data_IF_538725967705
#
_entry.id   IF_538725967705
#
_cell.length_a   1.000
_cell.length_b   1.000
_cell.length_c   1.000
_cell.angle_alpha   90.00
_cell.angle_beta   90.00
_cell.angle_gamma   90.00
#
_symmetry.space_group_name_H-M   'P 1'
#
loop_
_entity.id
_entity.type
_entity.pdbx_description
1 polymer ?
#
# COMPACT_ATOMS: atom_id res chain seq x y z
N UNK A 1 -5.63 -27.59 -2.01
CA UNK A 1 -5.76 -26.44 -2.83
C UNK A 1 -4.60 -25.52 -2.25
N UNK A 2 -3.75 -24.83 -3.24
CA UNK A 2 -2.65 -24.05 -2.55
C UNK A 2 -2.80 -22.75 -3.03
N UNK A 3 -3.61 -21.72 -1.77
CA UNK A 3 -4.39 -20.41 -2.28
C UNK A 3 -2.64 -19.68 -2.89
N UNK A 4 -2.85 -19.54 -4.14
CA UNK A 4 -1.43 -18.58 -4.43
C UNK A 4 -2.15 -17.29 -3.78
N UNK A 5 -1.43 -16.74 -3.06
CA UNK A 5 -1.47 -15.39 -2.83
C UNK A 5 -0.01 -14.56 -3.66
N UNK A 6 -0.53 -13.19 -3.90
CA UNK A 6 0.85 -13.03 -5.23
C UNK A 6 0.89 -11.32 -4.43
N UNK A 7 2.41 -11.26 -3.90
CA UNK A 7 2.89 -9.54 -3.53
C UNK A 7 3.03 -8.61 -4.74
N UNK A 8 2.11 -7.62 -5.31
CA UNK A 8 2.94 -6.19 -6.05
C UNK A 8 3.27 -5.61 -5.13
N UNK A 9 4.28 -5.11 -5.90
CA UNK A 9 5.32 -3.53 -5.46
C UNK A 9 4.57 -3.01 -6.70
N UNK A 10 3.87 -1.90 -6.05
CA UNK A 10 3.43 -1.15 -7.25
C UNK A 10 4.41 -0.30 -7.82
N UNK A 11 4.11 0.51 -9.22
CA UNK A 11 4.82 1.39 -9.82
C UNK A 11 3.30 2.14 -10.46
N UNK A 12 4.08 3.83 -10.27
CA UNK A 12 2.81 4.16 -10.48
C UNK A 12 2.17 4.21 -12.26
N UNK A 13 0.84 3.57 -11.78
CA UNK A 13 0.44 3.66 -13.39
C UNK A 13 0.19 4.94 -14.04
N UNK A 14 0.83 4.90 -15.38
CA UNK A 14 0.67 6.10 -16.37
C UNK A 14 0.09 5.37 -17.44
N UNK A 15 -1.19 5.93 -17.60
CA UNK A 15 -1.68 5.54 -18.90
C UNK A 15 -0.99 6.45 -20.06
N UNK A 16 -0.07 5.55 -20.69
CA UNK A 16 0.15 6.11 -21.75
C UNK A 16 -0.58 5.67 -22.89
N UNK A 17 -1.15 6.22 -23.69
CA UNK A 17 -1.99 5.95 -24.82
C UNK A 17 -0.77 5.63 -25.76
N UNK A 18 -1.37 3.93 -25.97
CA UNK A 18 -0.36 3.60 -27.51
C UNK A 18 -1.09 3.66 -28.48
N UNK A 19 -0.14 4.26 -29.52
CA UNK A 19 -0.28 4.97 -30.46
C UNK A 19 -0.03 3.18 -31.18
N UNK A 20 -1.67 2.63 -31.42
CA UNK A 20 -1.40 1.35 -32.34
C UNK A 20 -0.65 1.31 -33.23
N UNK A 21 0.25 0.35 -33.27
CA UNK A 21 1.27 -0.38 -34.74
C UNK A 21 0.75 -1.78 -34.50
N UNK A 22 -0.13 -2.30 -35.16
CA UNK A 22 -0.26 -3.97 -35.07
C UNK A 22 0.76 -4.51 -35.93
N UNK A 23 1.44 -5.53 -35.27
CA UNK A 23 2.49 -6.46 -35.93
C UNK A 23 1.94 -7.84 -35.18
N UNK A 24 1.53 -9.05 -35.88
CA UNK A 24 2.03 -10.00 -34.99
C UNK A 24 2.71 -10.81 -34.99
N UNK A 25 2.91 -11.87 -34.11
CA UNK A 25 4.06 -12.50 -33.73
C UNK A 25 3.82 -13.30 -32.63
N UNK A 26 3.08 -14.42 -32.79
CA UNK A 26 3.10 -15.81 -31.51
C UNK A 26 4.61 -16.37 -31.68
N UNK A 27 5.05 -16.27 -30.12
CA UNK A 27 6.00 -17.54 -29.49
C UNK A 27 5.70 -17.78 -28.23
N UNK A 28 5.68 -19.48 -27.74
CA UNK A 28 5.64 -19.52 -26.94
C UNK A 28 6.87 -19.96 -25.88
N UNK A 29 6.82 -19.24 -24.68
CA UNK A 29 8.42 -18.90 -24.06
C UNK A 29 7.66 -20.19 -22.52
N UNK A 30 8.08 -21.60 -23.04
CA UNK A 30 7.58 -22.10 -21.88
C UNK A 30 8.59 -21.74 -20.69
N UNK A 31 8.67 -21.49 -19.33
CA UNK A 31 9.75 -21.03 -18.20
C UNK A 31 8.87 -22.19 -17.38
N UNK A 32 10.15 -23.44 -17.70
CA UNK A 32 9.63 -24.83 -16.36
C UNK A 32 10.66 -24.27 -15.44
N UNK A 33 10.20 -24.32 -13.93
CA UNK A 33 11.16 -24.17 -12.79
C UNK A 33 10.84 -25.47 -11.82
N UNK A 34 11.61 -26.35 -11.85
CA UNK A 34 11.86 -27.55 -11.01
C UNK A 34 12.85 -26.96 -9.77
N UNK A 35 11.87 -27.37 -8.50
CA UNK A 35 12.24 -27.35 -7.15
C UNK A 35 12.20 -28.57 -6.64
N UNK A 36 12.68 -29.59 -6.41
CA UNK A 36 12.51 -31.03 -5.54
C UNK A 36 12.23 -30.94 -3.94
N UNK A 37 11.13 -31.95 -3.86
CA UNK A 37 10.20 -31.83 -2.65
C UNK A 37 11.47 -32.75 -1.83
N UNK A 38 11.01 -31.94 -0.40
CA UNK A 38 11.27 -32.67 0.87
C UNK A 38 10.71 -32.30 1.34
N UNK A 39 9.10 -33.04 2.25
CA UNK A 39 8.32 -32.90 2.98
C UNK A 39 8.87 -31.94 4.55
N UNK A 40 7.69 -31.00 5.15
CA UNK A 40 7.86 -30.46 6.56
C UNK A 40 6.46 -30.23 7.16
N UNK A 41 6.71 -31.03 8.09
CA UNK A 41 5.62 -31.40 9.26
C UNK A 41 5.23 -29.85 9.44
N UNK A 42 3.94 -29.92 9.17
CA UNK A 42 3.11 -28.63 9.78
C UNK A 42 3.31 -28.39 11.22
N UNK A 43 4.11 -27.89 12.14
CA UNK A 43 3.52 -27.45 13.75
C UNK A 43 2.92 -26.54 13.65
N UNK A 44 1.39 -26.47 14.04
CA UNK A 44 0.94 -25.80 14.85
C UNK A 44 1.45 -24.90 15.64
N UNK A 45 2.19 -23.66 15.60
CA UNK A 45 2.35 -22.70 16.47
C UNK A 45 1.11 -22.05 17.10
N UNK A 46 0.82 -22.20 18.23
CA UNK A 46 -0.31 -21.31 19.01
C UNK A 46 0.68 -19.94 19.13
N UNK A 47 0.18 -19.40 18.69
CA UNK A 47 0.98 -17.82 19.18
C UNK A 47 -0.56 -17.63 20.21
N UNK A 48 0.22 -17.38 21.05
CA UNK A 48 -0.49 -16.74 22.68
C UNK A 48 0.04 -15.11 23.08
N UNK A 49 -0.84 -14.45 22.76
CA UNK A 49 -0.92 -12.69 23.21
C UNK A 49 -0.33 -12.42 24.43
N UNK A 50 -0.02 -11.10 23.45
CA UNK A 50 0.58 -9.71 24.60
C UNK A 50 0.35 -8.66 23.19
N UNK A 51 -0.99 -7.77 23.13
CA UNK A 51 -0.74 -6.43 23.41
C UNK A 51 -1.07 -5.46 22.11
N UNK A 52 -1.85 -5.42 22.00
CA UNK A 52 -2.49 -4.09 21.21
C UNK A 52 -3.15 -4.46 19.59
N UNK A 53 -4.06 -3.70 19.11
CA UNK A 53 -4.47 -4.44 17.88
C UNK A 53 -3.62 -3.97 16.45
N UNK A 54 -3.20 -4.34 16.38
CA UNK A 54 -1.59 -4.08 15.04
C UNK A 54 -2.30 -4.48 13.86
N UNK A 55 -3.27 -3.33 13.60
CA UNK A 55 -4.12 -3.40 12.32
C UNK A 55 -3.98 -1.76 12.20
N UNK A 56 -2.55 -0.51 11.80
CA UNK A 56 -2.98 0.75 11.60
C UNK A 56 -3.24 0.84 10.13
N UNK A 57 -4.07 1.67 9.67
CA UNK A 57 -4.34 1.53 8.32
C UNK A 57 -3.42 2.94 8.30
N UNK A 58 -2.49 2.74 7.14
CA UNK A 58 -1.17 4.10 6.15
C UNK A 58 -2.70 5.37 6.02
N UNK A 59 -3.21 5.64 6.25
CA UNK A 59 -3.77 6.45 6.10
C UNK A 59 -3.09 8.09 6.68
N UNK A 60 -2.39 8.24 6.00
CA UNK A 60 -1.47 9.74 6.76
C UNK A 60 -2.30 11.49 6.70
N UNK A 61 -3.53 10.95 6.77
CA UNK A 61 -4.75 12.35 6.39
C UNK A 61 -3.78 13.60 7.09
N UNK A 62 -3.07 13.94 8.18
CA UNK A 62 -2.28 14.48 9.04
C UNK A 62 -0.97 15.09 7.81
N UNK A 63 -0.81 14.57 6.66
CA UNK A 63 0.43 14.84 5.43
C UNK A 63 -0.63 15.96 4.66
N UNK A 64 0.74 16.96 4.53
CA UNK A 64 0.05 18.29 3.74
C UNK A 64 -0.32 18.11 1.76
N UNK A 65 0.05 16.42 1.88
CA UNK A 65 -0.73 16.45 0.55
C UNK A 65 -1.99 15.73 0.53
N UNK A 66 -2.89 15.70 1.79
CA UNK A 66 -3.84 15.45 1.82
C UNK A 66 -5.05 16.81 2.20
N UNK A 67 -4.50 17.99 2.26
CA UNK A 67 -4.80 19.65 2.24
C UNK A 67 -6.04 19.61 1.86
N UNK A 68 -6.18 19.10 0.79
CA UNK A 68 -7.85 19.32 0.06
C UNK A 68 -8.96 18.33 0.35
N UNK A 69 -8.55 17.47 1.71
CA UNK A 69 -9.66 16.29 2.37
C UNK A 69 -9.99 17.03 3.23
N UNK A 70 -11.54 16.78 3.69
CA UNK A 70 -12.06 17.00 5.46
C UNK A 70 -11.13 16.52 6.90
N UNK A 71 -10.27 15.32 6.43
CA UNK A 71 -9.72 14.85 7.57
C UNK A 71 -8.40 15.84 7.62
N UNK A 72 -8.03 16.41 6.69
CA UNK A 72 -6.72 17.17 7.04
C UNK A 72 -7.09 18.52 7.97
N UNK A 73 -8.36 19.15 7.35
CA UNK A 73 -8.85 20.48 7.75
C UNK A 73 -8.80 20.62 9.50
N UNK A 74 -9.42 18.64 10.24
CA UNK A 74 -9.64 18.67 11.19
C UNK A 74 -8.22 18.09 11.68
N UNK A 75 -7.26 17.98 11.50
CA UNK A 75 -5.71 16.99 11.93
C UNK A 75 -6.20 16.04 11.80
N UNK A 76 -7.19 15.16 11.45
CA UNK A 76 -7.29 13.22 11.96
C UNK A 76 -6.47 12.83 11.16
N UNK A 77 -6.04 11.70 11.69
CA UNK A 77 -4.63 10.53 11.22
C UNK A 77 -5.03 9.09 11.81
N UNK A 78 -5.41 8.75 10.42
CA UNK A 78 -5.38 6.78 10.66
C UNK A 78 -4.19 5.63 12.16
N UNK A 79 -3.27 6.79 11.64
CA UNK A 79 -2.19 6.66 12.30
C UNK A 79 -2.02 6.70 13.75
N UNK A 80 -3.14 7.97 14.04
CA UNK A 80 -2.92 8.35 15.99
C UNK A 80 -4.76 8.81 15.82
N UNK A 81 -5.51 7.30 15.96
CA UNK A 81 -6.67 7.36 16.32
C UNK A 81 -7.40 8.15 17.45
N UNK A 82 -6.47 8.09 18.62
CA UNK A 82 -6.88 8.55 20.15
C UNK A 82 -6.35 9.70 20.35
N UNK A 83 -5.87 10.39 19.22
CA UNK A 83 -5.49 12.18 19.37
C UNK A 83 -6.44 12.87 18.76
N UNK A 84 -6.50 12.82 18.08
CA UNK A 84 -8.26 13.26 17.34
C UNK A 84 -9.26 12.56 16.93
N UNK A 85 -10.29 12.20 17.80
CA UNK A 85 -11.66 11.40 16.89
C UNK A 85 -12.15 12.08 15.81
N UNK A 86 -13.07 11.35 15.37
CA UNK A 86 -13.87 11.45 14.16
C UNK A 86 -14.65 12.53 14.79
N UNK A 87 -15.22 13.48 14.45
CA UNK A 87 -16.37 14.18 15.18
C UNK A 87 -17.70 13.80 15.03
N UNK A 88 -18.71 13.47 15.50
CA UNK A 88 -19.93 12.66 15.14
C UNK A 88 -20.88 13.33 14.04
N UNK A 89 -20.69 14.71 13.81
CA UNK A 89 -21.33 15.80 13.29
C UNK A 89 -20.64 15.37 11.96
N UNK A 90 -19.35 14.70 11.73
CA UNK A 90 -18.70 14.70 9.88
C UNK A 90 -19.22 13.09 9.79
N UNK A 91 -20.50 12.86 10.17
CA UNK A 91 -21.33 11.39 10.27
C UNK A 91 -19.91 10.21 10.44
N UNK A 92 -19.97 9.11 9.85
CA UNK A 92 -19.55 7.74 9.87
C UNK A 92 -17.83 8.25 9.64
N UNK A 93 -16.77 7.68 10.38
CA UNK A 93 -15.45 7.82 10.35
C UNK A 93 -15.09 7.43 8.63
N UNK A 94 -14.23 7.74 8.34
CA UNK A 94 -13.38 7.22 6.99
C UNK A 94 -13.59 6.45 6.90
N UNK A 95 -12.94 5.32 5.96
CA UNK A 95 -12.73 4.10 5.69
C UNK A 95 -11.24 3.96 5.79
N UNK A 96 -10.92 2.61 6.16
CA UNK A 96 -9.57 2.43 6.55
C UNK A 96 -8.72 2.45 5.07
N UNK A 97 -7.95 3.83 5.15
CA UNK A 97 -6.92 3.89 3.51
C UNK A 97 -5.44 3.63 4.04
N UNK A 98 -5.27 2.76 2.30
CA UNK A 98 -3.98 1.67 2.74
C UNK A 98 -3.04 2.59 1.79
N UNK A 99 -1.86 2.30 1.72
CA UNK A 99 -0.89 2.76 0.78
C UNK A 99 -1.05 1.47 -0.33
N UNK A 100 -1.26 1.75 -1.91
CA UNK A 100 -1.17 0.91 -2.79
C UNK A 100 0.24 0.23 -3.14
N UNK A 101 1.64 0.47 -2.41
CA UNK A 101 3.03 0.34 -3.06
C UNK A 101 3.21 -1.16 -2.62
N UNK A 102 2.58 -1.52 -1.65
CA UNK A 102 2.29 -3.12 -1.46
C UNK A 102 0.88 -3.44 -0.57
N UNK A 103 0.38 -4.64 -1.46
CA UNK A 103 -0.76 -5.66 -0.94
C UNK A 103 -1.05 -7.04 -0.89
N UNK A 104 -1.91 -7.66 -0.43
CA UNK A 104 -1.37 -8.97 -0.83
C UNK A 104 -2.98 -9.20 -1.48
N UNK A 105 -3.25 -10.33 -2.77
CA UNK A 105 -4.42 -10.24 -3.24
C UNK A 105 -4.21 -11.78 -3.85
N UNK A 106 -5.53 -12.73 -4.32
CA UNK A 106 -5.74 -13.93 -4.64
C UNK A 106 -6.22 -13.43 -6.37
N UNK A 107 -5.07 -13.57 -7.07
CA UNK A 107 -5.77 -13.79 -8.87
C UNK A 107 -7.02 -14.12 -9.08
N UNK A 108 -7.74 -13.20 -9.53
CA UNK A 108 -9.06 -14.14 -10.00
C UNK A 108 -9.37 -13.41 -11.35
N UNK A 109 -10.32 -14.28 -12.51
CA UNK A 109 -10.53 -13.44 -13.62
C UNK A 109 -11.47 -12.60 -13.32
N UNK A 110 -12.70 -12.74 -12.83
CA UNK A 110 -13.54 -11.76 -12.51
C UNK A 110 -13.14 -10.74 -11.52
N UNK A 111 -11.96 -10.99 -10.44
CA UNK A 111 -11.47 -9.61 -9.93
C UNK A 111 -11.02 -8.62 -11.27
N UNK A 112 -9.83 -9.27 -12.26
CA UNK A 112 -9.63 -8.61 -13.32
C UNK A 112 -10.83 -8.20 -13.79
N UNK A 113 -11.71 -8.57 -14.33
CA UNK A 113 -12.32 -7.95 -15.13
C UNK A 113 -13.42 -7.20 -14.58
N UNK A 114 -13.46 -6.86 -13.22
CA UNK A 114 -14.41 -6.03 -12.39
C UNK A 114 -13.63 -4.99 -12.23
N UNK A 115 -12.38 -5.51 -12.08
CA UNK A 115 -11.62 -4.21 -12.04
C UNK A 115 -11.59 -3.20 -12.76
N UNK A 116 -11.02 -3.65 -14.30
CA UNK A 116 -11.34 -2.95 -15.58
C UNK A 116 -12.37 -2.40 -15.84
N UNK A 117 -13.63 -3.23 -15.63
CA UNK A 117 -15.20 -2.24 -15.74
C UNK A 117 -15.03 -0.99 -14.73
N UNK A 118 -15.15 -1.30 -13.81
CA UNK A 118 -14.74 -0.14 -12.92
C UNK A 118 -14.11 0.91 -13.31
N UNK A 119 -12.93 0.34 -13.42
CA UNK A 119 -11.74 1.56 -13.74
C UNK A 119 -12.44 2.48 -14.81
N UNK A 120 -12.77 2.07 -15.71
CA UNK A 120 -13.32 2.57 -16.89
C UNK A 120 -14.22 3.47 -16.60
N UNK A 121 -15.23 3.08 -15.76
CA UNK A 121 -16.31 4.44 -15.21
C UNK A 121 -15.78 5.43 -14.05
N UNK A 122 -14.84 4.82 -13.68
CA UNK A 122 -14.46 5.80 -12.30
C UNK A 122 -13.42 6.95 -12.64
N UNK A 123 -14.07 7.71 -12.01
CA UNK A 123 -13.65 9.67 -12.01
C UNK A 123 -12.03 9.58 -12.02
N UNK A 124 -11.10 10.11 -12.73
CA UNK A 124 -9.75 10.45 -11.39
C UNK A 124 -10.10 10.64 -10.90
N UNK A 125 -8.86 10.37 -10.37
CA UNK A 125 -8.30 11.05 -8.40
C UNK A 125 -7.18 11.77 -8.03
N UNK A 126 -6.60 11.94 -7.27
CA UNK A 126 -5.35 12.62 -6.83
C UNK A 126 -4.00 11.62 -6.76
N UNK A 127 -4.59 10.61 -6.62
CA UNK A 127 -3.74 9.22 -6.04
C UNK A 127 -4.11 8.08 -7.15
N UNK A 128 -4.21 8.16 -8.42
CA UNK A 128 -4.57 7.16 -9.30
C UNK A 128 -4.54 5.87 -8.50
N UNK A 129 -3.93 4.75 -8.64
CA UNK A 129 -4.23 3.59 -7.95
C UNK A 129 -4.49 3.12 -7.19
N UNK A 130 -4.07 3.99 -6.74
CA UNK A 130 -4.12 4.10 -4.64
C UNK A 130 -5.88 4.38 -3.96
N UNK A 131 -6.20 5.59 -4.43
CA UNK A 131 -7.79 5.54 -4.16
C UNK A 131 -8.62 4.88 -4.79
N UNK A 132 -8.10 4.17 -6.14
CA UNK A 132 -9.39 3.52 -6.98
C UNK A 132 -8.91 2.26 -6.18
N UNK A 133 -8.46 1.33 -5.73
CA UNK A 133 -8.29 0.42 -5.22
C UNK A 133 -8.69 0.28 -3.62
N UNK A 134 -8.55 1.64 -2.62
CA UNK A 134 -9.13 1.94 -1.56
C UNK A 134 -10.78 1.70 -1.93
N UNK A 135 -11.02 2.56 -2.97
CA UNK A 135 -12.56 2.66 -3.59
C UNK A 135 -13.02 0.82 -3.52
N UNK A 136 -12.39 -0.05 -4.74
CA UNK A 136 -12.70 -1.00 -4.96
C UNK A 136 -12.77 -1.97 -3.79
N UNK A 137 -11.36 -2.10 -2.84
CA UNK A 137 -11.72 -3.12 -1.72
C UNK A 137 -12.05 -2.77 -0.84
N UNK A 138 -12.85 -1.44 -0.02
CA UNK A 138 -12.94 -0.85 1.21
C UNK A 138 -13.66 -2.17 2.00
N UNK A 139 -14.22 -3.06 1.40
CA UNK A 139 -15.39 -3.93 2.03
C UNK A 139 -14.76 -4.93 2.98
N UNK A 140 -13.71 -5.41 1.58
CA UNK A 140 -12.52 -6.37 2.05
C UNK A 140 -11.32 -6.58 2.79
N UNK A 141 -10.65 -4.85 2.52
CA UNK A 141 -9.51 -4.86 3.02
C UNK A 141 -8.89 -5.14 4.26
N UNK A 142 -7.90 -5.49 4.56
CA UNK A 142 -7.34 -5.47 5.90
C UNK A 142 -6.09 -4.98 5.84
N UNK A 143 -5.84 -4.17 7.13
CA UNK A 143 -4.44 -3.65 7.00
C UNK A 143 -3.09 -4.52 6.94
N UNK A 144 -2.33 -4.25 6.38
CA UNK A 144 -0.87 -5.08 6.66
C UNK A 144 -0.38 -4.25 7.75
N UNK A 145 0.59 -4.81 8.58
CA UNK A 145 1.13 -4.26 9.34
C UNK A 145 2.77 -3.24 8.89
N UNK A 146 2.94 -2.37 9.20
CA UNK A 146 3.61 -1.26 9.05
C UNK A 146 4.75 -1.59 8.44
N UNK A 147 5.51 -2.47 9.05
CA UNK A 147 7.19 -3.03 8.76
C UNK A 147 6.53 -3.89 7.89
N UNK A 148 5.72 -4.31 7.09
CA UNK A 148 5.77 -4.99 5.59
C UNK A 148 5.57 -3.45 4.28
N UNK A 149 5.02 -2.16 4.67
CA UNK A 149 5.29 -1.28 3.77
C UNK A 149 5.25 -0.11 4.41
N UNK A 150 6.66 0.15 4.75
CA UNK A 150 7.18 1.37 5.90
C UNK A 150 7.32 2.26 5.00
N UNK A 151 5.93 3.28 4.42
CA UNK A 151 6.41 4.07 3.90
C UNK A 151 7.02 5.62 4.87
N UNK A 152 8.43 6.16 3.70
CA UNK A 152 9.54 6.67 4.49
C UNK A 152 8.97 7.72 5.81
N UNK A 153 7.91 8.82 4.96
CA UNK A 153 7.05 10.03 5.81
C UNK A 153 6.70 9.44 7.28
N UNK A 154 6.92 8.04 7.64
CA UNK A 154 6.33 7.50 8.90
C UNK A 154 7.86 8.23 9.94
N UNK A 155 8.41 7.88 9.45
CA UNK A 155 9.63 8.22 10.30
C UNK A 155 10.03 9.97 10.61
N UNK A 156 9.17 10.81 10.41
CA UNK A 156 9.08 12.19 10.21
C UNK A 156 7.86 12.33 10.87
N UNK A 157 6.61 12.05 10.81
CA UNK A 157 5.24 11.97 10.81
C UNK A 157 4.67 11.43 11.81
N UNK A 158 5.08 10.12 11.96
CA UNK A 158 4.56 9.44 13.19
C UNK A 158 5.94 8.59 13.72
N UNK A 159 6.99 8.61 14.03
CA UNK A 159 7.97 8.14 14.74
C UNK A 159 8.02 7.38 15.35
N UNK A 160 6.80 7.72 16.37
CA UNK A 160 6.23 7.03 17.50
C UNK A 160 5.71 5.40 17.18
N UNK A 161 5.24 5.45 15.99
CA UNK A 161 4.82 3.89 14.95
C UNK A 161 5.89 3.41 14.71
N UNK A 162 6.89 3.86 14.49
CA UNK A 162 7.78 3.13 13.89
C UNK A 162 9.32 2.11 14.89
N UNK A 163 8.84 0.77 14.72
CA UNK A 163 10.01 0.41 15.09
C UNK A 163 11.19 -0.60 14.28
N UNK A 164 12.32 0.33 13.82
CA UNK A 164 13.17 0.29 12.45
C UNK A 164 13.91 -0.77 12.25
N UNK A 165 14.22 -1.97 13.55
CA UNK A 165 14.67 -2.86 13.77
C UNK A 165 13.83 -3.77 12.94
N UNK A 166 12.32 -3.55 13.26
CA UNK A 166 11.60 -4.77 12.84
C UNK A 166 11.15 -4.97 11.37
N UNK A 167 11.30 -3.08 10.17
CA UNK A 167 11.06 -3.22 9.48
C UNK A 167 11.51 -4.02 7.75
N UNK A 168 11.02 -4.29 7.33
CA UNK A 168 10.67 -5.60 5.69
C UNK A 168 10.70 -5.25 4.96
N UNK A 169 9.99 -3.89 4.89
CA UNK A 169 9.97 -3.46 3.41
C UNK A 169 9.61 -2.10 3.68
N UNK A 170 10.55 -1.30 2.73
CA UNK A 170 10.32 -0.04 2.81
C UNK A 170 9.90 0.82 1.58
N UNK A 171 8.77 1.57 1.35
CA UNK A 171 8.36 2.15 0.47
C UNK A 171 9.34 3.48 0.07
N UNK A 172 9.97 3.51 -0.55
CA UNK A 172 10.71 5.12 -1.24
C UNK A 172 9.89 5.65 -1.59
N UNK A 173 8.50 6.27 -1.45
CA UNK A 173 7.54 7.20 -2.35
C UNK A 173 7.70 8.41 -1.68
N UNK A 174 8.51 9.33 -0.43
CA UNK A 174 9.00 10.46 -0.50
C UNK A 174 9.40 10.84 -1.50
N UNK A 175 9.18 12.48 -1.87
CA UNK A 175 10.46 13.29 -2.96
C UNK A 175 12.06 13.04 -2.23
N UNK A 176 12.74 13.00 -3.52
CA UNK A 176 13.83 12.59 -3.33
C UNK A 176 14.50 11.58 -3.01
N UNK A 177 13.96 10.48 -2.20
CA UNK A 177 14.02 9.36 -1.47
C UNK A 177 14.55 8.13 -2.42
N UNK A 178 13.92 7.94 -3.43
CA UNK A 178 14.42 7.18 -4.45
C UNK A 178 15.45 7.12 -4.87
N UNK A 179 16.34 5.58 -4.43
CA UNK A 179 17.43 5.49 -4.12
C UNK A 179 18.74 5.57 -5.35
N UNK A 180 18.18 5.46 -6.71
CA UNK A 180 18.36 5.43 -7.74
C UNK A 180 18.97 7.47 -8.17
N UNK A 181 18.10 7.85 -7.96
CA UNK A 181 18.52 9.37 -7.53
C UNK A 181 18.33 9.87 -6.38
N UNK A 182 18.70 9.46 -5.63
CA UNK A 182 19.03 10.21 -4.56
C UNK A 182 19.93 11.33 -4.45
N UNK A 183 19.75 12.46 -4.04
CA UNK A 183 20.32 13.64 -3.73
C UNK A 183 20.82 13.93 -2.34
N UNK A 184 20.14 13.53 -1.53
CA UNK A 184 20.33 14.41 -0.19
C UNK A 184 19.96 15.68 -0.11
N UNK A 185 18.70 16.54 -1.04
CA UNK A 185 18.69 17.53 -1.33
C UNK A 185 17.24 18.15 -0.83
N UNK A 186 16.32 17.06 -0.95
CA UNK A 186 14.62 17.05 -0.90
C UNK A 186 14.71 17.11 0.89
N UNK A 187 13.41 17.35 0.83
CA UNK A 187 13.46 17.67 2.71
C UNK A 187 12.96 16.11 3.15
N UNK A 188 13.59 16.36 4.50
CA UNK A 188 13.89 15.16 5.03
C UNK A 188 14.83 14.04 4.91
N UNK A 189 15.66 14.22 3.92
CA UNK A 189 16.49 13.33 2.85
C UNK A 189 18.00 13.63 3.37
N UNK A 190 18.23 14.07 4.40
CA UNK A 190 19.13 14.74 5.60
C UNK A 190 19.65 13.74 6.37
N UNK A 191 18.58 12.88 7.00
CA UNK A 191 17.91 12.20 8.06
C UNK A 191 19.09 10.98 7.74
N UNK A 192 19.50 10.65 9.40
CA UNK A 192 20.32 9.16 9.11
C UNK A 192 19.58 7.91 9.16
N UNK A 193 18.40 8.16 9.86
CA UNK A 193 17.66 6.78 9.21
C UNK A 193 16.87 7.02 7.72
N UNK A 194 17.05 7.76 6.99
CA UNK A 194 16.69 7.76 5.55
C UNK A 194 17.66 6.93 4.88
N UNK A 195 18.72 7.01 4.93
CA UNK A 195 19.83 6.96 4.09
C UNK A 195 20.64 5.23 4.54
#
# INVERSE_FOLDING_TARGET
MADKAYVILGRRWRLRERRSSVSQGVEKGQISVSIGGRGIRQRRSLVRSAGRPFLRSDGLFCETTWRHTPQYEITYCQQCPDKIKWPDEKGQPPSLYFNAGMFVFEPGLETYENLLQTLEITPPTPFAEQDFLNMFFKDIYKPIPLDYNLILAMLWRHPENVELENVKVVHYCAAGSKPWRYTGKEENMQREDVK
#
